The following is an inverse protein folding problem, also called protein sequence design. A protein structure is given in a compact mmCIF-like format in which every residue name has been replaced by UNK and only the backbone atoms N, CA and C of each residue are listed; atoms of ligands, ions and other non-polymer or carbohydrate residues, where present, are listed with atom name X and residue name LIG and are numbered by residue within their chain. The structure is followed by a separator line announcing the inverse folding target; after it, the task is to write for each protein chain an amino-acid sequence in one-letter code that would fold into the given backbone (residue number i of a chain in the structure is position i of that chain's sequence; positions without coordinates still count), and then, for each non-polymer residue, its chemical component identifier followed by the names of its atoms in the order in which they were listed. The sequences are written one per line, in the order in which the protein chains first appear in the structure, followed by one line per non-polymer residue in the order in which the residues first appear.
data_IF_447701206496
#
_entry.id   IF_447701206496
#
_cell.length_a   1.000
_cell.length_b   1.000
_cell.length_c   1.000
_cell.angle_alpha   90.00
_cell.angle_beta   90.00
_cell.angle_gamma   90.00
#
_symmetry.space_group_name_H-M   'P 1'
#
loop_
_entity.id
_entity.type
_entity.pdbx_description
1 polymer ?
#
# COMPACT_ATOMS: atom_id res chain seq x y z
N UNK A 1 6.74 -19.58 -1.67
CA UNK A 1 5.28 -19.70 -0.58
C UNK A 1 4.42 -19.49 -1.25
N UNK A 2 4.34 -18.74 -2.72
CA UNK A 2 3.24 -17.78 -3.04
C UNK A 2 2.09 -18.87 -4.32
N UNK A 3 3.11 -20.21 -4.93
CA UNK A 3 2.59 -20.58 -5.81
C UNK A 3 0.59 -20.79 -5.63
N UNK A 4 0.58 -21.00 -4.49
CA UNK A 4 -0.76 -21.84 -4.41
C UNK A 4 -1.98 -20.28 -4.63
N UNK A 5 -1.36 -19.48 -4.32
CA UNK A 5 -1.98 -18.21 -4.48
C UNK A 5 -1.95 -17.48 -5.33
N UNK A 6 -1.27 -17.50 -6.40
CA UNK A 6 -0.70 -16.89 -7.50
C UNK A 6 -1.72 -18.08 -8.51
N UNK A 7 -1.62 -18.93 -8.44
CA UNK A 7 -2.54 -19.90 -9.33
C UNK A 7 -3.87 -19.58 -10.03
N UNK A 8 -4.69 -19.06 -8.97
CA UNK A 8 -5.79 -18.86 -9.85
C UNK A 8 -5.82 -17.53 -10.38
N UNK A 9 -4.45 -16.58 -10.27
CA UNK A 9 -4.52 -15.45 -11.11
C UNK A 9 -3.93 -15.76 -12.09
N UNK A 10 -2.87 -17.28 -12.43
CA UNK A 10 -2.58 -17.98 -13.22
C UNK A 10 -3.71 -18.09 -14.56
N UNK A 11 -4.65 -18.71 -13.92
CA UNK A 11 -5.77 -19.12 -14.67
C UNK A 11 -6.50 -18.19 -14.93
N UNK A 12 -6.60 -17.03 -14.48
CA UNK A 12 -7.62 -16.36 -14.99
C UNK A 12 -6.45 -15.30 -16.28
N UNK A 13 -5.67 -15.05 -15.56
CA UNK A 13 -5.07 -14.48 -17.14
C UNK A 13 -4.77 -14.79 -18.11
N UNK A 14 -4.28 -16.66 -18.21
CA UNK A 14 -4.57 -16.99 -19.14
C UNK A 14 -5.78 -17.18 -20.05
N UNK A 15 -6.61 -17.31 -19.62
CA UNK A 15 -8.08 -17.55 -19.86
C UNK A 15 -8.19 -15.74 -20.75
N UNK A 16 -7.55 -15.00 -20.41
CA UNK A 16 -8.27 -13.49 -20.63
C UNK A 16 -6.89 -12.54 -21.02
N UNK A 17 -6.85 -13.37 -22.22
CA UNK A 17 -5.64 -11.89 -23.03
C UNK A 17 -5.44 -10.67 -22.92
N UNK A 18 -7.17 -10.20 -22.90
CA UNK A 18 -7.13 -8.82 -23.05
C UNK A 18 -7.03 -8.15 -21.55
N UNK A 19 -6.34 -8.73 -20.56
CA UNK A 19 -6.27 -8.09 -19.58
C UNK A 19 -4.86 -7.29 -19.22
N UNK A 20 -4.74 -6.39 -19.39
CA UNK A 20 -3.42 -5.31 -19.64
C UNK A 20 -2.74 -4.86 -18.12
N UNK A 21 -3.94 -4.55 -17.00
CA UNK A 21 -3.31 -4.32 -15.72
C UNK A 21 -4.45 -4.82 -14.86
N UNK A 22 -4.02 -4.11 -13.54
CA UNK A 22 -5.27 -4.08 -12.38
C UNK A 22 -4.91 -2.61 -11.43
N UNK A 23 -6.39 -2.62 -11.35
CA UNK A 23 -6.68 -1.62 -9.89
C UNK A 23 -6.29 -2.04 -8.71
N UNK A 24 -5.55 -1.64 -7.77
CA UNK A 24 -5.51 -1.98 -6.15
C UNK A 24 -6.42 -0.93 -5.83
N UNK A 25 -6.34 -1.34 -4.28
CA UNK A 25 -6.62 -0.48 -3.05
C UNK A 25 -6.45 -1.02 -1.94
N UNK A 26 -6.87 -0.60 -0.88
CA UNK A 26 -7.04 -1.51 0.74
C UNK A 26 -5.93 -1.34 1.48
N UNK A 27 -4.14 -1.28 0.86
CA UNK A 27 -3.16 -1.30 1.54
C UNK A 27 -2.85 -0.09 2.44
N UNK A 28 -3.48 1.02 1.59
CA UNK A 28 -2.94 2.20 1.96
C UNK A 28 -1.49 2.84 1.62
N UNK A 29 -1.04 1.79 0.63
CA UNK A 29 0.41 2.00 0.44
C UNK A 29 0.28 2.31 -0.90
N UNK A 30 0.44 3.21 -1.50
CA UNK A 30 0.31 4.05 -3.19
C UNK A 30 1.68 3.53 -3.27
N UNK A 31 1.73 2.44 -4.62
CA UNK A 31 2.43 1.88 -5.44
C UNK A 31 2.43 0.97 -6.56
N UNK A 32 2.86 0.78 -7.10
CA UNK A 32 3.20 -0.05 -9.07
C UNK A 32 4.03 -1.00 -8.64
N UNK A 33 3.68 -2.16 -8.89
CA UNK A 33 4.35 -3.50 -8.89
C UNK A 33 3.57 -4.48 -10.42
N UNK A 34 4.26 -5.58 -10.89
CA UNK A 34 4.10 -6.15 -11.74
C UNK A 34 3.41 -7.40 -11.38
N UNK A 35 2.24 -8.27 -11.46
CA UNK A 35 1.67 -9.49 -11.65
C UNK A 35 1.85 -9.85 -12.72
N UNK A 36 2.73 -11.03 -13.12
CA UNK A 36 2.85 -12.62 -13.95
C UNK A 36 2.74 -11.07 -15.44
N UNK A 37 3.77 -10.13 -15.43
CA UNK A 37 3.78 -9.42 -16.73
C UNK A 37 2.76 -8.33 -17.28
N UNK A 38 1.52 -8.64 -16.03
CA UNK A 38 0.54 -7.13 -15.51
C UNK A 38 1.14 -5.94 -14.88
N UNK A 39 1.05 -4.55 -14.94
CA UNK A 39 0.95 -3.69 -14.18
C UNK A 39 -0.02 -3.71 -12.98
N UNK A 40 0.13 -3.36 -11.78
CA UNK A 40 -0.69 -3.33 -10.92
C UNK A 40 -1.03 -1.89 -10.07
N UNK A 41 -1.49 -1.06 -10.28
CA UNK A 41 -1.43 0.25 -9.39
C UNK A 41 -2.40 0.28 -8.73
N UNK A 42 -1.90 0.46 -7.21
CA UNK A 42 -2.13 0.58 -6.25
C UNK A 42 -2.50 2.22 -5.81
N UNK A 43 -4.13 2.52 -5.75
CA UNK A 43 -4.59 3.75 -5.79
C UNK A 43 -4.65 4.51 -4.09
N UNK A 44 -3.90 5.74 -4.09
CA UNK A 44 -4.44 5.92 -2.51
C UNK A 44 -5.49 5.88 -2.02
N UNK A 45 -5.25 5.99 -0.68
CA UNK A 45 -6.66 6.07 -0.16
C UNK A 45 -7.51 7.88 0.25
N UNK A 46 -8.29 7.93 0.21
CA UNK A 46 -8.97 9.39 0.29
C UNK A 46 -9.04 9.61 1.94
N UNK A 47 -7.97 9.22 2.51
CA UNK A 47 -7.81 9.36 3.58
C UNK A 47 -6.44 9.76 4.63
N UNK A 48 -5.79 8.39 4.83
CA UNK A 48 -5.06 8.31 5.18
C UNK A 48 -3.54 7.41 4.13
N UNK A 49 -2.47 7.73 3.96
CA UNK A 49 -1.80 6.79 3.58
C UNK A 49 -0.41 6.64 3.92
N UNK A 50 0.42 5.71 3.61
CA UNK A 50 2.19 5.18 4.14
C UNK A 50 3.12 5.43 3.33
N UNK A 51 4.01 5.70 3.71
CA UNK A 51 5.00 5.21 2.76
C UNK A 51 6.24 3.98 3.97
N UNK A 52 6.81 2.98 3.32
CA UNK A 52 7.54 1.87 4.52
C UNK A 52 8.72 2.59 4.06
N UNK A 53 9.15 3.17 2.74
CA UNK A 53 10.56 3.70 2.52
C UNK A 53 10.37 5.01 1.46
N UNK A 54 10.67 6.03 2.12
CA UNK A 54 11.08 6.21 3.87
C UNK A 54 9.48 5.97 4.57
N UNK A 55 9.76 5.26 6.46
CA UNK A 55 8.31 5.37 6.85
C UNK A 55 7.74 6.91 7.32
N UNK A 56 7.04 7.47 6.24
CA UNK A 56 6.13 8.19 6.69
C UNK A 56 4.71 7.84 6.25
N UNK A 57 4.19 8.84 7.23
CA UNK A 57 2.58 9.44 7.04
C UNK A 57 2.39 9.96 5.73
N UNK A 58 1.72 9.42 4.66
CA UNK A 58 1.57 10.30 3.37
C UNK A 58 0.28 10.99 3.42
N UNK A 59 -0.62 12.12 2.88
CA UNK A 59 -2.04 12.68 2.81
C UNK A 59 -2.63 11.97 1.77
N UNK A 60 -3.61 12.26 1.84
CA UNK A 60 -5.11 11.58 0.82
C UNK A 60 -4.66 11.91 -0.40
N UNK A 61 -5.23 11.27 -1.39
CA UNK A 61 -4.63 11.18 -2.87
C UNK A 61 -5.57 10.36 -3.16
N UNK A 62 -5.53 10.43 -4.86
CA UNK A 62 -6.16 10.12 -5.61
C UNK A 62 -4.94 9.09 -6.65
N UNK A 63 -5.54 8.24 -8.22
CA UNK A 63 -4.52 8.20 -9.03
C UNK A 63 -5.38 8.47 -10.61
N UNK A 64 -4.34 9.00 -11.28
CA UNK A 64 -4.96 9.19 -12.49
C UNK A 64 -4.87 7.51 -13.50
N UNK A 65 -5.32 7.46 -14.63
CA UNK A 65 -5.24 6.71 -15.58
C UNK A 65 -5.51 7.52 -17.11
N UNK A 66 -4.37 7.35 -18.06
CA UNK A 66 -4.04 7.35 -19.58
C UNK A 66 -4.41 5.76 -20.32
N UNK A 67 -5.37 5.48 -21.33
CA UNK A 67 -5.32 4.36 -21.61
C UNK A 67 -4.95 4.82 -23.44
N UNK A 68 -3.75 4.51 -23.86
CA UNK A 68 -3.45 4.20 -25.16
C UNK A 68 -4.07 3.51 -25.96
N UNK A 69 -4.02 3.79 -27.45
CA UNK A 69 -5.06 2.98 -28.10
C UNK A 69 -4.22 1.53 -28.93
N UNK A 70 -3.16 1.45 -28.14
CA UNK A 70 -2.23 -0.03 -28.37
C UNK A 70 -2.32 -0.75 -27.13
N UNK A 71 -3.37 -0.09 -26.34
CA UNK A 71 -3.29 -0.92 -24.62
C UNK A 71 -2.40 -0.80 -24.02
N UNK A 72 -1.84 0.23 -23.76
CA UNK A 72 -0.50 0.87 -23.20
C UNK A 72 -1.46 1.91 -22.10
N UNK A 73 -1.01 1.58 -20.64
CA UNK A 73 -1.78 2.37 -19.08
C UNK A 73 -0.90 2.91 -19.12
N UNK A 74 -1.19 4.34 -18.88
CA UNK A 74 -0.34 5.38 -18.14
C UNK A 74 -0.55 5.54 -16.93
N UNK A 75 -0.04 6.06 -16.19
CA UNK A 75 -0.91 6.35 -14.44
C UNK A 75 0.11 7.12 -13.43
N UNK A 76 -0.53 8.14 -12.85
CA UNK A 76 0.49 9.06 -11.79
C UNK A 76 -0.49 8.70 -10.53
N UNK A 77 0.14 8.96 -9.20
CA UNK A 77 -0.41 9.04 -7.67
C UNK A 77 -0.44 10.33 -8.14
N UNK A 78 -1.73 10.74 -7.62
CA UNK A 78 -2.12 12.47 -6.76
C UNK A 78 -2.33 12.45 -5.54
N UNK A 79 -0.96 13.41 -4.75
CA UNK A 79 -1.32 13.48 -3.18
C UNK A 79 -1.84 14.87 -2.78
N UNK A 80 -2.39 15.20 -2.03
CA UNK A 80 -3.29 16.03 -1.75
C UNK A 80 -2.37 16.52 -0.67
N UNK A 81 -1.51 17.40 -0.43
CA UNK A 81 -0.64 18.07 -0.24
C UNK A 81 -1.18 19.27 0.83
N UNK A 82 -1.54 19.26 1.72
CA UNK A 82 -2.24 20.73 2.36
C UNK A 82 -1.73 20.32 4.11
N UNK A 83 -1.30 21.18 4.81
CA UNK A 83 -1.25 21.72 6.02
C UNK A 83 -2.03 20.92 6.97
N UNK A 84 -3.52 20.37 6.47
CA UNK A 84 -4.23 19.42 7.52
C UNK A 84 -3.43 17.73 7.17
N UNK A 85 -3.42 18.09 6.30
CA UNK A 85 -2.94 16.35 6.38
C UNK A 85 -1.16 16.14 6.22
N UNK A 86 -0.22 16.67 7.01
CA UNK A 86 1.24 16.83 7.29
C UNK A 86 1.67 15.27 6.88
N UNK A 87 2.37 15.35 6.18
CA UNK A 87 3.78 13.90 5.59
C UNK A 87 4.54 14.25 7.66
N UNK A 88 4.49 13.14 8.25
CA UNK A 88 4.96 13.25 9.28
C UNK A 88 6.04 11.54 9.22
N UNK A 89 7.35 11.49 10.03
CA UNK A 89 7.74 10.35 10.16
C UNK A 89 7.16 9.03 11.25
N UNK A 90 7.07 7.95 11.23
CA UNK A 90 6.86 7.06 11.82
C UNK A 90 7.88 5.97 12.57
N UNK A 91 8.01 5.85 13.73
CA UNK A 91 8.66 4.96 14.34
C UNK A 91 8.47 3.62 13.67
N UNK A 92 9.92 3.00 14.12
CA UNK A 92 10.08 1.56 13.76
C UNK A 92 9.10 0.57 14.42
N UNK A 93 8.38 0.51 15.13
CA UNK A 93 7.51 -0.08 15.98
C UNK A 93 6.31 -0.03 15.25
N UNK A 94 5.70 0.89 14.70
CA UNK A 94 4.49 0.57 13.53
C UNK A 94 5.11 -0.05 12.62
N UNK A 95 6.14 0.43 11.79
CA UNK A 95 6.93 -0.60 10.86
C UNK A 95 6.96 -1.59 10.60
N UNK A 96 7.25 -2.12 12.00
CA UNK A 96 7.19 -3.77 12.72
C UNK A 96 5.83 -4.43 13.09
N UNK A 97 4.60 -3.87 12.96
CA UNK A 97 3.08 -4.60 12.78
C UNK A 97 2.96 -3.64 11.38
N UNK A 98 3.31 -2.95 10.74
CA UNK A 98 2.99 -3.47 9.12
C UNK A 98 3.21 -3.91 8.35
N UNK A 99 4.93 -4.84 8.62
CA UNK A 99 5.89 -6.05 8.40
C UNK A 99 5.77 -7.39 8.90
N UNK A 100 4.32 -7.23 9.61
CA UNK A 100 3.49 -8.09 10.21
C UNK A 100 5.05 -8.83 11.33
N UNK A 101 6.08 -8.64 11.18
CA UNK A 101 6.59 -8.95 12.45
C UNK A 101 6.28 -9.04 14.14
N UNK A 102 5.51 -8.11 13.91
CA UNK A 102 4.89 -8.12 15.26
C UNK A 102 3.17 -8.23 15.16
N UNK A 103 1.84 -8.56 16.29
CA UNK A 103 1.09 -8.49 16.06
C UNK A 103 0.31 -7.12 16.50
N UNK A 104 -0.73 -6.95 16.92
CA UNK A 104 -1.68 -6.05 17.43
C UNK A 104 -1.37 -6.52 18.44
N UNK A 105 -1.77 -7.33 19.33
CA UNK A 105 -1.38 -7.55 20.88
C UNK A 105 0.07 -7.08 21.32
N UNK A 106 0.77 -7.99 20.38
CA UNK A 106 2.10 -7.49 21.23
C UNK A 106 2.45 -6.07 20.85
N UNK A 107 1.96 -4.87 20.35
CA UNK A 107 2.06 -3.56 20.07
C UNK A 107 1.23 -3.30 21.24
N UNK A 108 -0.06 -3.81 21.47
CA UNK A 108 -0.42 -3.03 23.12
C UNK A 108 0.31 -3.34 24.15
N UNK A 109 0.66 -4.33 23.95
CA UNK A 109 1.64 -5.19 25.26
C UNK A 109 2.79 -3.86 25.43
N UNK A 110 3.53 -3.47 24.59
CA UNK A 110 4.77 -2.82 24.31
C UNK A 110 4.58 -1.70 24.78
N UNK A 111 3.48 -1.46 24.43
CA UNK A 111 2.94 0.05 24.40
C UNK A 111 2.51 0.42 25.60
N UNK A 112 1.94 -0.48 26.45
CA UNK A 112 0.96 -0.29 28.29
C UNK A 112 2.26 -0.65 29.30
N UNK A 113 3.32 -1.51 28.95
CA UNK A 113 4.88 -1.14 29.41
C UNK A 113 5.57 -0.32 29.14
N UNK A 114 5.67 0.79 28.83
CA UNK A 114 6.48 1.87 28.28
C UNK A 114 5.80 3.10 29.04
N UNK A 115 4.31 2.92 29.09
CA UNK A 115 3.50 4.03 29.79
C UNK A 115 3.70 3.53 31.15
N UNK A 116 3.67 2.30 31.61
CA UNK A 116 4.22 2.20 33.16
C UNK A 116 5.81 2.36 33.34
N UNK A 117 6.68 2.42 32.47
CA UNK A 117 8.23 2.99 32.82
C UNK A 117 8.11 4.70 33.11
N UNK A 118 7.33 5.03 31.90
CA UNK A 118 7.44 6.70 32.01
C UNK A 118 6.35 7.53 33.01
N UNK A 119 5.90 6.82 33.62
CA UNK A 119 5.02 7.30 35.02
C UNK A 119 4.19 8.63 34.57
N UNK A 120 3.20 8.25 34.09
CA UNK A 120 2.13 9.53 34.34
C UNK A 120 0.92 8.52 35.63
#
# INVERSE_FOLDING_TARGET
RDDVYAAEWHDILDAHAKIRGFGGGHTHIPTEYELLGRPVFVSPSLKNNFSMEPQTWLPPGYRTYEFGADGSVNSEVQLVDDERWPRLPFGSLLASLFRGEITFAELDEIIARRSDVTGD
#
